data_IF_724684500017
#
_entry.id   IF_724684500017
#
_cell.length_a   1.000
_cell.length_b   1.000
_cell.length_c   1.000
_cell.angle_alpha   90.00
_cell.angle_beta   90.00
_cell.angle_gamma   90.00
#
_symmetry.space_group_name_H-M   'P 1'
#
loop_
_entity.id
_entity.type
_entity.pdbx_description
1 polymer ?
#
# COMPACT_ATOMS: atom_id res chain seq x y z
N UNK A 1 4.19 17.70 -5.11
CA UNK A 1 4.13 16.15 -4.70
C UNK A 1 3.96 16.23 -3.04
N UNK A 2 2.69 15.80 -2.75
CA UNK A 2 2.10 15.33 -1.15
C UNK A 2 2.65 14.38 -0.39
N UNK A 3 3.62 14.75 0.64
CA UNK A 3 4.02 13.74 1.34
C UNK A 3 2.81 12.90 2.44
N UNK A 4 2.96 11.40 1.87
CA UNK A 4 1.77 10.47 2.63
C UNK A 4 2.76 10.55 4.26
N UNK A 5 1.62 10.06 5.11
CA UNK A 5 2.05 9.81 6.21
C UNK A 5 1.95 8.41 6.87
N UNK A 6 2.08 7.66 6.14
CA UNK A 6 2.08 6.18 5.84
C UNK A 6 1.26 5.16 5.03
N UNK A 7 1.90 3.82 4.91
CA UNK A 7 1.29 3.28 3.81
C UNK A 7 0.98 1.79 4.90
N UNK A 8 -0.57 1.27 4.76
CA UNK A 8 -0.81 -0.26 5.37
C UNK A 8 -1.08 -0.80 4.17
N UNK A 9 -0.70 -2.55 4.22
CA UNK A 9 -0.34 -3.27 3.11
C UNK A 9 -1.11 -4.15 4.21
N UNK A 10 -2.26 -4.34 3.52
CA UNK A 10 -3.09 -5.92 4.12
C UNK A 10 -3.78 -6.65 3.12
N UNK A 11 -3.97 -7.87 3.21
CA UNK A 11 -4.44 -9.23 2.75
C UNK A 11 -5.99 -8.94 2.96
N UNK A 12 -6.66 -8.90 2.54
CA UNK A 12 -8.18 -9.06 2.15
C UNK A 12 -8.94 -10.50 1.56
N UNK A 13 -9.41 -10.93 2.76
CA UNK A 13 -9.96 -12.57 2.12
C UNK A 13 -11.11 -12.55 1.41
N UNK A 14 -12.14 -11.49 1.72
CA UNK A 14 -13.20 -11.37 0.86
C UNK A 14 -12.84 -10.67 -0.38
N UNK A 15 -11.51 -10.54 -0.94
CA UNK A 15 -11.47 -9.70 -2.24
C UNK A 15 -10.22 -10.99 -3.04
N UNK A 16 -9.96 -11.93 -2.25
CA UNK A 16 -8.66 -12.96 -2.04
C UNK A 16 -7.20 -11.77 -2.96
N UNK A 17 -7.23 -10.61 -2.47
CA UNK A 17 -6.44 -9.22 -2.98
C UNK A 17 -5.93 -8.52 -1.36
N UNK A 18 -4.43 -8.21 -2.13
CA UNK A 18 -3.87 -7.16 -1.53
C UNK A 18 -4.56 -5.79 -1.25
N UNK A 19 -4.69 -5.52 -0.66
CA UNK A 19 -5.00 -3.49 -0.10
C UNK A 19 -4.26 -2.69 0.42
N UNK A 20 -3.62 -1.67 -0.39
CA UNK A 20 -2.61 -1.06 0.16
C UNK A 20 -3.55 0.12 0.31
N UNK A 21 -3.84 0.75 1.52
CA UNK A 21 -3.52 1.97 2.22
C UNK A 21 -3.11 2.42 2.19
N UNK A 22 -2.87 3.81 1.77
CA UNK A 22 -2.18 5.35 1.46
C UNK A 22 -2.96 6.20 2.61
N UNK A 23 -2.00 6.82 4.05
CA UNK A 23 -2.43 7.82 4.34
C UNK A 23 -2.26 8.69 4.25
N UNK A 24 -2.88 10.12 4.05
CA UNK A 24 -2.03 11.63 3.69
C UNK A 24 -2.89 12.61 4.92
N UNK A 25 -1.63 13.09 5.91
CA UNK A 25 -3.21 14.15 6.73
C UNK A 25 -3.62 13.13 7.41
N UNK A 26 -5.34 14.03 7.35
CA UNK A 26 -6.62 13.37 7.47
C UNK A 26 -7.19 12.03 6.30
N UNK A 27 -6.88 12.27 5.16
CA UNK A 27 -6.95 11.45 3.88
C UNK A 27 -6.61 10.07 3.93
N UNK A 28 -7.39 9.38 3.54
CA UNK A 28 -6.77 7.99 3.00
C UNK A 28 -7.49 7.13 1.94
N UNK A 29 -6.24 7.00 1.36
CA UNK A 29 -6.32 6.07 -0.34
C UNK A 29 -6.58 5.29 -0.17
N UNK A 30 -7.72 4.05 -0.45
CA UNK A 30 -6.96 2.33 -0.47
C UNK A 30 -6.95 2.12 -2.18
N UNK A 31 -6.39 1.34 -2.03
CA UNK A 31 -6.32 0.71 -3.84
C UNK A 31 -6.26 -0.87 -3.33
N UNK A 32 -7.16 -1.21 -4.12
CA UNK A 32 -6.62 -3.22 -4.46
C UNK A 32 -5.88 -3.48 -5.63
N UNK A 33 -5.15 -4.48 -4.94
CA UNK A 33 -4.24 -4.72 -6.27
C UNK A 33 -4.52 -6.09 -5.81
N UNK A 34 -5.41 -6.17 -7.10
CA UNK A 34 -5.44 -7.14 -7.92
C UNK A 34 -4.28 -8.48 -9.07
N UNK A 35 -4.23 -9.63 -8.52
CA UNK A 35 -3.03 -10.24 -9.36
C UNK A 35 -1.68 -10.70 -8.05
N UNK A 36 -1.75 -10.02 -7.30
CA UNK A 36 -0.29 -10.33 -6.23
C UNK A 36 -1.13 -11.43 -5.89
N UNK A 37 0.26 -12.41 -5.72
CA UNK A 37 -0.15 -13.65 -4.04
C UNK A 37 -0.40 -13.38 -2.86
N UNK A 38 -1.19 -13.86 -1.88
CA UNK A 38 -1.20 -14.14 -0.95
C UNK A 38 0.25 -13.96 0.04
N UNK A 39 1.15 -14.96 -0.63
CA UNK A 39 2.24 -15.20 -0.17
C UNK A 39 3.54 -14.07 -1.16
N UNK A 40 3.06 -13.29 -1.71
CA UNK A 40 4.04 -12.07 -2.06
C UNK A 40 4.94 -11.59 -1.04
N UNK A 41 6.05 -11.53 -1.06
CA UNK A 41 7.42 -11.26 0.11
C UNK A 41 6.76 -9.65 0.49
N UNK A 42 7.24 -9.21 1.30
CA UNK A 42 6.93 -8.24 2.44
C UNK A 42 8.21 -6.83 1.43
N UNK A 43 9.13 -7.68 0.88
CA UNK A 43 9.55 -5.91 0.02
C UNK A 43 8.66 -5.79 -1.21
N UNK A 44 8.24 -7.09 -1.80
CA UNK A 44 7.35 -6.67 -2.72
C UNK A 44 6.09 -6.28 -2.90
N UNK A 45 5.26 -6.42 -1.46
CA UNK A 45 4.33 -5.60 -0.81
C UNK A 45 4.80 -3.94 -0.64
N UNK A 46 5.59 -3.88 -0.14
CA UNK A 46 6.68 -2.57 0.30
C UNK A 46 6.39 -1.54 -1.42
N UNK A 47 7.02 -2.26 -2.15
CA UNK A 47 7.52 -1.48 -3.50
C UNK A 47 5.97 -1.60 -4.52
N UNK A 48 4.90 -2.23 -3.64
CA UNK A 48 3.42 -2.30 -4.72
C UNK A 48 2.65 -0.90 -3.57
N UNK A 49 3.11 -0.94 -2.10
CA UNK A 49 2.71 0.46 -1.74
C UNK A 49 3.33 1.38 -2.59
N UNK A 50 4.49 1.94 -2.45
CA UNK A 50 5.10 3.03 -3.11
C UNK A 50 4.89 3.45 -4.26
N UNK A 51 4.71 2.45 -4.90
CA UNK A 51 3.94 2.50 -6.44
C UNK A 51 3.25 3.00 -6.48
N UNK A 52 2.01 2.56 -5.76
CA UNK A 52 0.84 2.96 -5.71
C UNK A 52 0.45 4.20 -4.75
N UNK A 53 1.54 4.27 -4.47
CA UNK A 53 1.34 6.38 -3.58
C UNK A 53 1.71 6.90 -4.79
N UNK A 54 2.69 6.48 -5.46
CA UNK A 54 3.27 7.16 -6.42
C UNK A 54 2.63 7.67 -7.95
N UNK A 55 1.80 7.08 -8.10
CA UNK A 55 0.74 6.51 -8.99
C UNK A 55 -0.07 7.67 -8.82
N UNK A 56 -0.64 7.56 -7.45
CA UNK A 56 -1.67 8.47 -6.85
C UNK A 56 -0.99 9.68 -6.42
N UNK A 57 -0.13 10.17 -6.96
CA UNK A 57 0.73 11.42 -6.66
C UNK A 57 1.40 11.87 -5.74
N UNK A 58 1.28 10.58 -4.66
CA UNK A 58 2.10 10.70 -3.16
C UNK A 58 3.44 10.59 -3.30
N UNK A 59 4.61 11.06 -2.30
CA UNK A 59 5.32 10.54 -1.86
C UNK A 59 5.68 9.62 -0.78
N UNK A 60 6.17 8.45 -0.56
CA UNK A 60 5.93 7.70 0.77
C UNK A 60 7.68 7.46 0.45
N UNK A 61 8.25 7.02 2.47
CA UNK A 61 9.10 6.24 2.24
C UNK A 61 8.85 5.02 2.53
N UNK A 62 9.76 4.06 2.39
CA UNK A 62 9.62 2.71 2.37
C UNK A 62 9.63 2.16 3.38
N UNK A 63 10.00 2.99 4.44
CA UNK A 63 9.92 3.13 6.18
C UNK A 63 8.69 2.98 6.79
N UNK A 64 7.95 3.86 6.27
CA UNK A 64 6.53 4.47 6.40
C UNK A 64 5.40 3.44 5.59
N UNK A 65 5.63 2.33 5.44
CA UNK A 65 4.85 1.75 4.93
C UNK A 65 4.98 -0.08 5.86
N UNK A 66 3.60 -0.28 6.48
CA UNK A 66 2.94 -1.36 7.41
C UNK A 66 2.88 -2.46 6.27
N UNK A 67 3.30 -3.85 6.35
CA UNK A 67 2.74 -4.53 6.04
C UNK A 67 1.94 -5.80 7.21
N UNK A 68 1.10 -5.91 7.22
CA UNK A 68 -0.06 -6.69 7.56
C UNK A 68 -0.44 -8.25 6.79
N UNK A 69 0.03 -9.44 7.31
CA UNK A 69 -0.32 -10.73 7.02
C UNK A 69 -1.35 -11.16 7.25
#
# INVERSE_FOLDING_TARGET
MTRATCAEVFWEDGKKAWVVRVQVGEEAVRRTCKGVKRDADDDALRSLALQTARDEGYDLATGDVRVKR
#
